data_IF_313897554490
#
_entry.id   IF_313897554490
#
_cell.length_a   1.000
_cell.length_b   1.000
_cell.length_c   1.000
_cell.angle_alpha   90.00
_cell.angle_beta   90.00
_cell.angle_gamma   90.00
#
_symmetry.space_group_name_H-M   'P 1'
#
loop_
_entity.id
_entity.type
_entity.pdbx_description
1 polymer ?
#
# COMPACT_ATOMS: atom_id res chain seq x y z
N UNK A 1 21.63 42.91 -70.52
CA UNK A 1 22.22 42.26 -69.00
C UNK A 1 21.06 42.27 -68.11
N UNK A 2 20.76 41.47 -67.88
CA UNK A 2 20.16 40.55 -66.74
C UNK A 2 19.68 40.58 -65.30
N UNK A 3 19.24 40.21 -64.94
CA UNK A 3 18.11 39.10 -64.10
C UNK A 3 18.04 38.55 -63.19
N UNK A 4 17.02 38.35 -62.52
CA UNK A 4 16.54 38.37 -60.96
C UNK A 4 17.08 38.68 -59.76
N UNK A 5 16.15 38.62 -58.67
CA UNK A 5 14.95 37.41 -58.14
C UNK A 5 14.61 37.61 -57.09
N UNK A 6 13.88 37.16 -56.45
CA UNK A 6 13.14 36.98 -54.76
C UNK A 6 12.31 37.43 -54.16
N UNK A 7 11.52 36.65 -53.35
CA UNK A 7 10.25 37.37 -52.26
C UNK A 7 11.02 36.63 -51.05
N UNK A 8 10.71 37.37 -50.34
CA UNK A 8 11.20 37.16 -49.21
C UNK A 8 9.94 37.45 -47.86
N UNK A 9 8.55 36.80 -48.18
CA UNK A 9 7.39 36.92 -47.21
C UNK A 9 8.00 35.99 -45.94
N UNK A 10 8.17 36.81 -45.41
CA UNK A 10 8.35 36.69 -43.44
C UNK A 10 7.38 35.86 -43.03
N UNK A 11 7.01 34.89 -43.06
CA UNK A 11 5.53 34.79 -42.22
C UNK A 11 5.48 34.70 -41.16
N UNK A 12 4.28 35.76 -40.67
CA UNK A 12 4.10 35.83 -39.57
C UNK A 12 3.42 34.79 -38.70
N UNK A 13 3.93 34.15 -37.58
CA UNK A 13 3.48 32.67 -36.91
C UNK A 13 2.57 33.51 -36.20
N UNK A 14 1.04 33.34 -36.30
CA UNK A 14 0.25 33.34 -35.55
C UNK A 14 -0.18 32.02 -34.64
N UNK A 15 0.10 33.28 -33.34
CA UNK A 15 0.51 32.63 -32.05
C UNK A 15 -0.97 32.11 -31.51
N UNK A 16 -2.01 32.53 -32.17
CA UNK A 16 -3.42 32.03 -31.79
C UNK A 16 -3.77 31.00 -32.55
N UNK A 17 -2.89 30.45 -33.55
CA UNK A 17 -3.04 28.95 -34.22
C UNK A 17 -2.15 28.24 -33.20
N UNK A 18 -1.35 28.22 -32.47
CA UNK A 18 -0.74 27.34 -31.41
C UNK A 18 -1.14 27.07 -30.62
N UNK A 19 -1.64 28.20 -29.87
CA UNK A 19 -2.36 28.14 -28.47
C UNK A 19 -3.75 27.68 -28.61
N UNK A 20 -4.27 27.51 -30.03
CA UNK A 20 -5.54 26.92 -30.39
C UNK A 20 -5.42 25.18 -30.28
N UNK A 21 -4.13 25.00 -30.81
CA UNK A 21 -3.88 23.75 -31.46
C UNK A 21 -3.08 22.68 -30.31
N UNK A 22 -2.26 23.85 -28.99
CA UNK A 22 -2.19 23.41 -28.07
C UNK A 22 -3.43 23.05 -26.90
N UNK A 23 -4.40 24.01 -27.27
CA UNK A 23 -5.86 23.46 -26.24
C UNK A 23 -6.39 22.01 -26.76
N UNK A 24 -6.66 22.62 -28.31
CA UNK A 24 -7.17 20.90 -28.54
C UNK A 24 -6.11 19.66 -28.26
N UNK A 25 -5.07 20.09 -28.51
CA UNK A 25 -4.48 18.41 -27.76
C UNK A 25 -4.05 18.48 -26.46
N UNK A 26 -4.56 19.32 -25.83
CA UNK A 26 -4.52 18.91 -23.98
C UNK A 26 -6.30 18.36 -24.10
N UNK A 27 -7.20 18.61 -24.62
CA UNK A 27 -8.30 18.55 -24.46
C UNK A 27 -8.66 16.97 -24.73
N UNK A 28 -8.13 16.65 -26.37
CA UNK A 28 -7.74 15.51 -26.47
C UNK A 28 -7.34 14.28 -25.85
N UNK A 29 -6.03 14.31 -24.94
CA UNK A 29 -5.31 13.97 -24.74
C UNK A 29 -6.35 13.66 -22.90
N UNK A 30 -6.86 14.32 -22.46
CA UNK A 30 -7.87 14.68 -20.92
C UNK A 30 -9.27 14.21 -21.34
N UNK A 31 -9.36 13.84 -22.81
CA UNK A 31 -10.63 12.87 -23.09
C UNK A 31 -9.97 11.57 -23.14
N UNK A 32 -8.82 11.40 -23.68
CA UNK A 32 -8.72 9.84 -23.75
C UNK A 32 -8.35 9.25 -22.13
N UNK A 33 -7.25 10.00 -21.29
CA UNK A 33 -6.93 9.70 -20.09
C UNK A 33 -8.49 9.28 -19.53
N UNK A 34 -9.64 10.39 -19.53
CA UNK A 34 -10.42 9.70 -18.55
C UNK A 34 -11.76 8.69 -19.35
N UNK A 35 -11.20 8.69 -20.69
CA UNK A 35 -11.85 7.01 -20.90
C UNK A 35 -10.95 6.06 -20.82
N UNK A 36 -9.62 5.75 -20.40
CA UNK A 36 -8.83 4.89 -19.53
C UNK A 36 -9.16 4.79 -18.67
N UNK A 37 -9.62 5.81 -17.54
CA UNK A 37 -10.12 5.58 -16.26
C UNK A 37 -11.44 4.82 -16.26
N UNK A 38 -12.31 5.70 -17.01
CA UNK A 38 -13.85 5.07 -17.41
C UNK A 38 -13.75 3.47 -17.23
N UNK A 39 -12.73 3.17 -18.52
CA UNK A 39 -12.49 1.82 -19.08
C UNK A 39 -12.12 0.91 -18.08
N UNK A 40 -11.16 0.99 -17.30
CA UNK A 40 -10.11 0.53 -16.51
C UNK A 40 -11.12 0.36 -14.93
N UNK A 41 -12.54 1.25 -14.86
CA UNK A 41 -12.73 1.01 -13.54
C UNK A 41 -14.31 0.16 -13.91
N UNK A 42 -14.72 0.01 -15.15
CA UNK A 42 -15.84 -0.83 -15.70
C UNK A 42 -15.20 -2.04 -15.67
N UNK A 43 -13.82 -1.88 -16.22
CA UNK A 43 -13.35 -4.02 -15.92
C UNK A 43 -13.08 -3.96 -14.50
N UNK A 44 -12.60 -3.44 -13.42
CA UNK A 44 -12.55 -3.41 -12.14
C UNK A 44 -14.20 -4.14 -11.63
N UNK A 45 -15.22 -3.26 -12.01
CA UNK A 45 -16.56 -3.33 -10.98
C UNK A 45 -17.00 -4.69 -12.13
N UNK A 46 -16.34 -5.43 -13.20
CA UNK A 46 -16.89 -6.54 -13.58
C UNK A 46 -15.93 -7.67 -12.64
N UNK A 47 -14.93 -7.20 -13.09
CA UNK A 47 -13.86 -8.66 -11.98
C UNK A 47 -13.97 -8.33 -10.42
N UNK A 48 -14.49 -7.90 -9.30
CA UNK A 48 -15.06 -7.64 -8.49
C UNK A 48 -16.22 -8.43 -8.41
N UNK A 49 -17.24 -8.05 -9.51
CA UNK A 49 -19.10 -8.77 -9.19
C UNK A 49 -18.67 -10.00 -9.84
N UNK A 50 -17.96 -10.87 -10.41
CA UNK A 50 -17.71 -11.92 -10.62
C UNK A 50 -16.75 -13.04 -9.24
N UNK A 51 -15.94 -12.14 -8.43
CA UNK A 51 -15.27 -12.32 -7.09
C UNK A 51 -16.59 -12.78 -6.37
N UNK A 52 -17.80 -11.83 -5.89
CA UNK A 52 -18.71 -11.69 -5.21
C UNK A 52 -19.83 -12.37 -5.41
N UNK A 53 -19.56 -13.09 -6.80
CA UNK A 53 -20.80 -13.84 -7.41
C UNK A 53 -20.41 -15.04 -7.26
N UNK A 54 -19.25 -15.00 -6.68
CA UNK A 54 -18.60 -16.73 -6.14
C UNK A 54 -19.23 -17.00 -4.95
N UNK A 55 -19.25 -15.61 -3.81
CA UNK A 55 -20.05 -15.82 -2.82
C UNK A 55 -18.39 -15.39 -1.57
N UNK A 56 -17.37 -15.11 -2.53
CA UNK A 56 -16.16 -14.25 -1.67
C UNK A 56 -16.87 -13.03 -0.91
N UNK A 57 -16.26 -12.93 -0.11
CA UNK A 57 -16.45 -11.39 0.68
C UNK A 57 -15.26 -11.08 0.22
N UNK A 58 -15.36 -9.42 -0.21
CA UNK A 58 -14.35 -8.28 -0.77
C UNK A 58 -14.24 -7.06 -0.10
N UNK A 59 -13.42 -6.43 0.29
CA UNK A 59 -13.08 -5.32 1.15
C UNK A 59 -11.82 -4.73 0.12
N UNK A 60 -12.53 -3.53 -0.61
CA UNK A 60 -11.31 -3.16 -1.48
C UNK A 60 -10.56 -1.51 -0.78
N UNK A 61 -9.55 -1.65 -0.68
CA UNK A 61 -8.77 -0.35 -0.04
C UNK A 61 -8.53 0.13 -1.19
N UNK A 62 -8.75 1.65 -1.45
CA UNK A 62 -8.21 2.62 -2.42
C UNK A 62 -6.34 2.65 -2.50
N UNK A 63 -6.25 3.44 -2.82
CA UNK A 63 -4.47 3.87 -3.23
C UNK A 63 -4.36 5.04 -4.05
N UNK A 64 -3.02 4.89 -4.15
CA UNK A 64 -3.02 6.94 -4.43
C UNK A 64 -2.95 7.02 -6.04
N UNK A 65 -3.51 5.97 -6.86
CA UNK A 65 -4.10 6.21 -8.31
C UNK A 65 -5.47 6.20 -8.25
N UNK A 66 -6.22 5.87 -7.32
CA UNK A 66 -7.83 5.34 -7.70
C UNK A 66 -8.48 7.21 -7.33
N UNK A 67 -9.61 7.41 -7.94
CA UNK A 67 -10.50 8.57 -8.35
C UNK A 67 -10.80 8.91 -6.58
N UNK A 68 -10.05 9.22 -5.81
CA UNK A 68 -10.71 9.28 -4.62
C UNK A 68 -9.89 10.92 -3.88
N UNK A 69 -9.24 11.01 -2.69
CA UNK A 69 -9.12 12.13 -2.67
C UNK A 69 -7.80 11.43 -2.37
N UNK A 70 -6.36 12.37 -2.64
CA UNK A 70 -4.77 12.45 -2.64
C UNK A 70 -4.37 12.47 -0.92
N UNK A 71 -4.81 13.17 -0.36
CA UNK A 71 -4.43 12.96 1.35
C UNK A 71 -4.96 12.18 2.08
N UNK A 72 -3.79 11.68 2.89
CA UNK A 72 -4.65 10.56 3.89
C UNK A 72 -5.55 11.20 5.01
N UNK A 73 -6.29 10.53 5.70
CA UNK A 73 -6.73 9.23 4.89
C UNK A 73 -7.54 9.74 4.25
N UNK A 74 -6.98 8.48 2.87
CA UNK A 74 -8.38 8.27 1.75
C UNK A 74 -9.11 7.69 2.23
N UNK A 75 -10.55 8.36 1.21
CA UNK A 75 -11.88 8.02 1.46
C UNK A 75 -12.51 6.91 0.37
N UNK A 76 -13.34 5.72 0.78
CA UNK A 76 -13.65 4.70 0.17
C UNK A 76 -14.38 5.11 -1.22
N UNK A 77 -14.22 3.96 -2.16
CA UNK A 77 -14.37 5.25 -3.61
C UNK A 77 -16.08 5.18 -3.10
N UNK A 78 -16.76 5.97 -4.77
CA UNK A 78 -18.19 6.24 -4.52
C UNK A 78 -18.28 5.48 -5.25
N UNK A 79 -19.55 4.98 -4.77
CA UNK A 79 -20.42 3.74 -5.32
C UNK A 79 -21.03 3.82 -6.66
N UNK A 80 -20.92 5.22 -7.08
CA UNK A 80 -21.40 5.01 -8.65
C UNK A 80 -20.25 4.84 -9.63
N UNK A 81 -18.95 4.35 -9.36
CA UNK A 81 -17.79 4.31 -9.89
C UNK A 81 -17.76 2.58 -9.59
N UNK A 82 -19.01 1.61 -8.64
CA UNK A 82 -18.68 0.14 -8.77
C UNK A 82 -20.36 0.02 -8.39
N UNK A 83 -20.52 0.29 -9.74
CA UNK A 83 -22.23 0.09 -9.89
C UNK A 83 -23.01 -1.45 -9.66
N UNK A 84 -22.49 -2.60 -10.23
CA UNK A 84 -22.27 -3.96 -10.04
C UNK A 84 -22.32 -4.48 -8.96
N UNK A 85 -20.76 -4.12 -8.63
CA UNK A 85 -20.41 -4.47 -7.16
C UNK A 85 -21.32 -3.92 -5.78
N UNK A 86 -21.62 -2.72 -5.48
CA UNK A 86 -22.39 -2.29 -5.15
C UNK A 86 -23.73 -2.87 -4.81
N UNK A 87 -24.08 -3.62 -5.56
CA UNK A 87 -25.41 -4.65 -5.92
C UNK A 87 -25.44 -5.85 -4.53
N UNK A 88 -23.46 -6.40 -4.06
CA UNK A 88 -23.79 -7.45 -3.32
C UNK A 88 -23.85 -6.89 -1.65
N UNK A 89 -24.93 -6.95 -1.50
CA UNK A 89 -24.77 -6.36 0.01
C UNK A 89 -24.12 -7.47 1.19
N UNK A 90 -23.52 -7.21 2.33
CA UNK A 90 -22.46 -7.74 3.14
C UNK A 90 -21.65 -8.25 2.41
N UNK A 91 -21.32 -8.34 0.98
CA UNK A 91 -20.22 -9.26 0.87
C UNK A 91 -19.26 -8.03 0.15
N UNK A 92 -19.51 -7.20 -0.47
CA UNK A 92 -18.51 -5.90 -0.87
C UNK A 92 -18.50 -4.65 -0.05
N UNK A 93 -17.27 -4.53 0.53
CA UNK A 93 -16.74 -3.31 1.40
C UNK A 93 -16.24 -2.53 0.75
N UNK A 94 -16.26 -1.26 0.61
CA UNK A 94 -15.42 0.06 0.38
C UNK A 94 -15.15 0.44 1.56
N UNK A 95 -13.06 -0.05 1.35
CA UNK A 95 -12.72 0.49 2.04
C UNK A 95 -12.09 2.18 2.75
N UNK A 96 -11.68 2.38 4.19
CA UNK A 96 -11.12 3.58 3.89
C UNK A 96 -9.21 2.99 3.83
N UNK A 97 -8.01 4.12 3.36
CA UNK A 97 -6.72 4.00 3.53
C UNK A 97 -6.21 4.92 4.13
N UNK A 98 -5.68 4.33 5.63
CA UNK A 98 -5.57 3.11 6.19
C UNK A 98 -7.06 2.31 6.36
N UNK A 99 -7.10 1.39 6.30
CA UNK A 99 -8.03 -0.05 6.29
C UNK A 99 -7.85 -0.74 7.78
N UNK A 100 -8.86 -0.54 8.62
CA UNK A 100 -8.84 -1.73 9.72
C UNK A 100 -10.05 -2.38 9.29
N UNK A 101 -10.10 -3.57 10.13
CA UNK A 101 -11.13 -4.71 10.03
C UNK A 101 -11.04 -5.84 11.32
N UNK A 102 -11.89 -6.52 12.15
CA UNK A 102 -11.38 -7.73 12.69
C UNK A 102 -12.39 -8.95 11.83
N UNK A 103 -11.26 -9.61 11.28
CA UNK A 103 -12.12 -10.99 11.06
C UNK A 103 -12.21 -12.32 12.03
N UNK A 104 -13.17 -13.33 11.86
CA UNK A 104 -13.54 -14.33 13.13
C UNK A 104 -13.78 -14.12 14.49
N UNK A 105 -14.48 -13.30 14.71
CA UNK A 105 -14.63 -12.61 15.89
C UNK A 105 -16.70 -13.09 15.79
N UNK A 106 -16.64 -13.64 16.58
CA UNK A 106 -18.64 -14.22 16.18
C UNK A 106 -19.33 -12.99 16.44
N UNK A 107 -20.11 -13.25 15.29
CA UNK A 107 -21.81 -12.78 15.57
C UNK A 107 -22.67 -11.90 15.05
N UNK A 108 -23.21 -12.20 13.92
CA UNK A 108 -24.80 -11.00 13.96
C UNK A 108 -25.49 -10.59 14.62
N UNK A 109 -25.23 -10.94 15.79
CA UNK A 109 -25.83 -10.74 17.10
C UNK A 109 -26.13 -9.96 18.20
N UNK A 110 -25.99 -8.74 17.86
CA UNK A 110 -26.10 -7.34 18.43
C UNK A 110 -25.61 -7.34 19.46
N UNK A 111 -24.58 -7.47 20.06
CA UNK A 111 -23.77 -7.88 21.04
C UNK A 111 -22.07 -7.75 21.24
N UNK A 112 -22.00 -6.58 21.57
CA UNK A 112 -20.64 -5.67 21.39
C UNK A 112 -19.57 -6.30 22.44
N UNK A 113 -18.79 -8.07 22.07
CA UNK A 113 -17.94 -9.05 22.69
C UNK A 113 -16.67 -9.39 21.79
N UNK A 114 -15.90 -8.24 22.20
CA UNK A 114 -14.52 -7.79 21.42
C UNK A 114 -13.47 -9.31 21.67
N UNK A 115 -14.38 -10.53 22.13
CA UNK A 115 -13.18 -11.56 22.31
C UNK A 115 -13.39 -12.20 21.42
N UNK A 116 -12.23 -12.44 20.48
CA UNK A 116 -11.65 -13.52 19.88
C UNK A 116 -11.71 -13.33 17.94
N UNK A 117 -12.03 -11.72 17.59
CA UNK A 117 -11.78 -11.68 16.21
C UNK A 117 -9.57 -11.46 16.12
N UNK A 118 -9.66 -11.57 14.87
CA UNK A 118 -8.00 -11.16 14.41
C UNK A 118 -8.68 -9.83 13.56
N UNK A 119 -7.40 -9.39 14.49
CA UNK A 119 -7.57 -8.01 14.05
C UNK A 119 -6.60 -7.27 12.99
N UNK A 120 -6.94 -6.94 11.74
CA UNK A 120 -6.26 -6.54 10.64
C UNK A 120 -6.04 -5.07 10.23
N UNK A 121 -4.79 -4.64 10.51
CA UNK A 121 -4.44 -3.16 9.87
C UNK A 121 -3.67 -3.00 8.83
N UNK A 122 -3.71 -1.84 8.15
CA UNK A 122 -2.86 -2.05 6.93
C UNK A 122 -3.05 -0.89 6.02
N UNK A 123 -2.63 -0.05 5.27
CA UNK A 123 -2.22 0.71 3.90
C UNK A 123 -1.98 -0.06 2.70
N UNK A 124 -2.08 0.84 1.56
CA UNK A 124 -1.50 0.73 0.02
C UNK A 124 0.13 0.88 0.17
N UNK A 125 0.63 1.01 1.26
CA UNK A 125 1.73 0.84 1.00
C UNK A 125 2.84 2.23 0.79
N UNK A 126 2.19 3.57 0.56
CA UNK A 126 2.83 4.90 0.39
C UNK A 126 3.77 4.86 1.53
N UNK A 127 2.61 5.10 2.59
CA UNK A 127 3.41 5.59 4.36
C UNK A 127 4.88 4.60 4.14
N UNK A 128 5.06 3.42 3.83
CA UNK A 128 6.36 2.54 3.75
C UNK A 128 7.28 2.69 3.08
N UNK A 129 6.52 3.01 1.40
CA UNK A 129 7.49 3.73 0.57
C UNK A 129 8.31 5.21 0.37
N UNK A 130 7.52 5.69 1.62
CA UNK A 130 7.85 7.64 1.67
C UNK A 130 9.01 7.26 3.10
N UNK A 131 8.73 6.54 4.05
CA UNK A 131 9.28 6.58 5.74
C UNK A 131 10.79 5.42 4.99
N UNK A 132 11.21 4.81 3.79
CA UNK A 132 11.85 4.16 3.54
C UNK A 132 13.57 5.00 2.77
N UNK A 133 12.43 6.33 2.75
CA UNK A 133 13.74 7.54 2.26
C UNK A 133 14.40 7.81 3.15
N UNK A 134 14.04 8.05 4.45
CA UNK A 134 14.43 8.00 5.54
C UNK A 134 15.08 7.28 6.59
N UNK A 135 15.19 6.25 6.32
CA UNK A 135 15.89 4.87 6.83
C UNK A 135 17.06 4.60 6.08
N UNK A 136 17.90 4.93 6.73
CA UNK A 136 19.43 3.98 6.16
C UNK A 136 19.43 2.77 6.97
N UNK A 137 19.87 1.67 6.35
CA UNK A 137 20.28 0.35 6.57
C UNK A 137 21.65 0.49 6.56
N UNK A 138 22.53 0.99 7.54
CA UNK A 138 23.95 0.14 7.79
C UNK A 138 24.08 -1.10 7.66
N UNK A 139 24.52 -2.14 6.98
CA UNK A 139 24.88 -3.62 6.04
C UNK A 139 25.98 -3.61 7.74
N UNK A 140 26.15 -3.37 8.99
CA UNK A 140 26.89 -4.19 9.72
C UNK A 140 27.39 -5.44 9.24
N UNK A 141 28.60 -6.05 8.41
CA UNK A 141 29.18 -6.97 8.16
C UNK A 141 28.86 -7.65 9.99
N UNK A 142 29.04 -9.10 9.66
CA UNK A 142 27.94 -9.79 10.89
C UNK A 142 29.54 -10.09 11.94
N UNK A 143 29.76 -9.48 12.64
CA UNK A 143 31.12 -9.47 13.41
C UNK A 143 31.28 -8.90 14.82
N UNK A 144 31.10 -9.84 15.95
CA UNK A 144 31.22 -9.47 17.01
C UNK A 144 31.92 -7.56 17.49
N UNK A 145 31.18 -6.80 18.94
CA UNK A 145 31.09 -5.83 18.76
C UNK A 145 32.77 -5.36 19.74
N UNK A 146 32.71 -3.66 20.08
CA UNK A 146 33.88 -3.62 20.71
C UNK A 146 32.78 -1.58 20.32
N UNK A 147 32.76 -1.54 22.12
CA UNK A 147 34.10 -0.35 22.29
C UNK A 147 34.21 1.17 21.49
N UNK A 148 34.07 1.90 21.99
CA UNK A 148 33.65 3.34 21.18
C UNK A 148 34.91 3.98 21.45
N UNK A 149 35.87 3.68 20.10
CA UNK A 149 36.90 4.52 19.56
C UNK A 149 36.69 4.81 17.99
N UNK A 150 36.84 6.17 18.28
CA UNK A 150 36.51 7.00 17.35
C UNK A 150 37.40 6.89 15.85
N UNK A 151 36.67 5.91 14.33
CA UNK A 151 37.73 6.19 13.32
C UNK A 151 36.54 6.24 12.33
N UNK A 152 36.76 7.25 11.34
CA UNK A 152 36.02 7.98 10.34
C UNK A 152 36.19 7.08 9.39
N UNK A 153 35.30 6.23 9.24
CA UNK A 153 35.55 4.49 7.66
C UNK A 153 34.28 5.05 7.26
N UNK A 154 34.16 5.76 6.23
CA UNK A 154 33.41 5.95 5.47
C UNK A 154 33.05 4.98 3.99
N UNK A 155 32.77 3.73 4.10
CA UNK A 155 32.75 3.54 3.06
C UNK A 155 31.70 2.11 3.18
N UNK A 156 30.56 2.08 3.97
CA UNK A 156 29.34 1.82 4.16
C UNK A 156 28.46 2.00 2.74
N UNK A 157 27.82 0.84 1.93
CA UNK A 157 27.22 0.87 0.84
C UNK A 157 25.84 1.04 1.66
N UNK A 158 25.84 2.45 1.47
CA UNK A 158 23.78 2.95 2.23
C UNK A 158 23.50 2.95 1.46
N UNK A 159 22.53 1.31 1.69
CA UNK A 159 21.35 0.87 1.36
C UNK A 159 20.34 1.34 1.63
N UNK A 160 18.57 1.25 0.56
CA UNK A 160 17.80 1.98 0.64
C UNK A 160 17.21 0.67 2.03
N UNK A 161 16.41 1.05 3.17
CA UNK A 161 15.80 -0.12 3.81
C UNK A 161 14.79 -0.78 3.00
N UNK A 162 14.17 -2.03 3.72
CA UNK A 162 13.40 -2.92 2.87
C UNK A 162 12.42 -2.34 3.56
N UNK A 163 11.03 -2.49 3.11
CA UNK A 163 10.11 -2.49 3.32
C UNK A 163 9.40 -2.87 4.54
N UNK A 164 9.81 -4.42 5.03
CA UNK A 164 9.13 -5.22 5.98
C UNK A 164 10.13 -4.44 7.01
N UNK A 165 11.51 -3.70 7.16
CA UNK A 165 11.61 -3.01 8.38
C UNK A 165 11.45 -1.66 8.57
N UNK A 166 10.75 -0.72 7.43
CA UNK A 166 10.07 0.03 7.29
C UNK A 166 8.58 -0.23 8.07
N UNK A 167 7.62 -1.29 7.87
CA UNK A 167 6.54 -1.44 8.74
C UNK A 167 6.83 -1.82 9.56
N UNK A 168 7.89 -2.50 10.28
CA UNK A 168 8.51 -2.83 11.39
C UNK A 168 8.83 -1.89 12.62
N UNK A 169 9.20 -0.68 11.81
CA UNK A 169 9.75 0.45 12.37
C UNK A 169 8.34 1.54 12.86
N UNK A 170 7.37 1.09 11.90
CA UNK A 170 6.01 1.92 12.23
C UNK A 170 5.31 1.34 13.22
N UNK A 171 5.29 0.01 13.27
CA UNK A 171 4.45 -0.68 14.56
C UNK A 171 5.66 0.04 15.74
N UNK A 172 6.94 -0.14 15.96
CA UNK A 172 7.64 0.44 17.07
C UNK A 172 6.99 1.92 17.45
N UNK A 173 7.06 2.60 16.47
CA UNK A 173 6.58 3.53 16.36
C UNK A 173 5.46 4.56 16.77
N UNK A 174 4.62 3.41 17.03
CA UNK A 174 3.24 3.43 17.21
C UNK A 174 2.36 4.49 16.34
N UNK A 175 3.08 5.06 15.09
CA UNK A 175 2.39 5.37 13.97
C UNK A 175 2.68 5.29 12.75
N UNK A 176 1.59 5.14 12.10
CA UNK A 176 1.43 4.31 10.35
C UNK A 176 1.94 5.57 9.36
N UNK A 177 2.35 6.44 9.58
CA UNK A 177 2.39 7.79 9.19
C UNK A 177 3.44 9.01 9.50
N UNK A 178 4.33 8.13 9.95
CA UNK A 178 5.31 9.50 10.99
C UNK A 178 6.12 10.17 10.06
N UNK A 179 5.53 10.20 8.72
CA UNK A 179 6.80 11.50 8.24
C UNK A 179 5.24 12.55 7.72
N UNK A 180 4.30 12.11 7.95
CA UNK A 180 3.04 13.49 7.63
C UNK A 180 3.05 14.03 8.59
N UNK A 181 2.94 15.32 8.13
CA UNK A 181 2.41 16.42 6.99
C UNK A 181 3.84 16.11 6.00
N UNK A 182 4.61 16.23 6.41
CA UNK A 182 6.20 16.78 5.78
C UNK A 182 6.29 16.02 4.15
N UNK A 183 6.94 15.04 4.23
CA UNK A 183 6.46 14.30 2.80
C UNK A 183 5.25 13.62 2.38
N UNK A 184 4.33 12.92 3.46
CA UNK A 184 3.30 12.05 3.00
C UNK A 184 2.28 13.18 3.35
N UNK A 185 1.25 13.67 1.89
CA UNK A 185 -0.13 14.23 2.31
C UNK A 185 -0.81 13.76 3.28
N UNK A 186 -1.27 14.34 4.16
CA UNK A 186 -2.06 14.52 5.40
C UNK A 186 -3.31 15.32 5.41
N UNK A 187 -4.22 15.29 5.71
CA UNK A 187 -4.83 15.83 6.62
C UNK A 187 -5.13 16.82 7.40
N UNK A 188 -5.20 17.66 7.58
CA UNK A 188 -5.12 18.82 9.31
C UNK A 188 -6.02 18.08 10.11
N UNK A 189 -6.10 17.30 11.41
CA UNK A 189 -6.77 17.66 12.07
C UNK A 189 -6.03 18.08 13.29
N UNK A 190 -6.68 18.49 14.12
CA UNK A 190 -6.81 19.40 15.46
C UNK A 190 -6.97 18.92 16.66
N UNK A 191 -7.98 17.52 16.44
CA UNK A 191 -8.54 17.32 18.08
C UNK A 191 -7.53 15.93 18.07
N UNK A 192 -6.93 15.26 17.08
CA UNK A 192 -6.35 13.82 17.28
C UNK A 192 -5.41 13.47 16.52
N UNK A 193 -4.63 12.90 15.94
CA UNK A 193 -4.18 12.58 15.27
C UNK A 193 -4.33 11.02 14.95
N UNK A 194 -5.11 10.79 13.46
CA UNK A 194 -5.74 9.50 13.05
C UNK A 194 -4.98 8.52 12.91
N UNK A 195 -3.60 8.73 12.47
CA UNK A 195 -2.25 7.54 11.87
C UNK A 195 -1.70 6.83 13.41
N UNK A 196 -2.22 7.48 14.86
CA UNK A 196 -1.85 7.21 15.96
C UNK A 196 -2.38 5.37 15.91
N UNK A 197 -1.59 4.43 16.80
CA UNK A 197 -2.42 3.09 16.93
C UNK A 197 -2.79 3.39 17.83
N UNK A 198 -3.88 2.93 17.95
CA UNK A 198 -4.97 2.84 19.73
C UNK A 198 -4.64 1.55 20.10
N UNK A 199 -4.51 0.63 19.37
CA UNK A 199 -4.34 -0.77 19.52
C UNK A 199 -3.55 -1.83 18.70
N UNK A 200 -2.69 -2.44 19.10
CA UNK A 200 -1.87 -3.61 18.72
C UNK A 200 -2.87 -4.48 17.58
N UNK A 201 -2.65 -4.29 15.97
CA UNK A 201 -3.23 -5.07 15.28
C UNK A 201 -2.36 -7.14 15.24
N UNK A 202 -3.11 -7.73 15.49
CA UNK A 202 -2.86 -9.22 14.66
C UNK A 202 -2.29 -9.12 13.91
N UNK A 203 -2.59 -8.81 12.92
CA UNK A 203 -2.34 -8.45 11.19
C UNK A 203 -1.62 -7.31 10.67
N UNK A 204 -0.25 -7.01 10.43
CA UNK A 204 -0.05 -5.47 10.09
C UNK A 204 0.17 -5.37 8.40
N UNK A 205 -0.19 -4.62 7.85
CA UNK A 205 -0.03 -5.51 6.35
C UNK A 205 0.62 -3.94 5.55
N UNK A 206 1.31 -3.88 4.61
CA UNK A 206 1.49 -3.11 3.84
C UNK A 206 1.28 -3.57 2.02
N UNK A 207 0.66 -3.21 1.32
CA UNK A 207 0.62 -2.99 -0.18
C UNK A 207 1.36 -2.25 -1.08
N UNK A 208 1.80 -2.83 -2.31
CA UNK A 208 2.34 -2.27 -3.07
C UNK A 208 3.99 -2.27 -2.84
N UNK A 209 4.13 -3.50 -2.16
CA UNK A 209 5.59 -3.42 -1.78
C UNK A 209 6.57 -4.07 -3.11
N UNK A 210 7.88 -3.90 -3.17
CA UNK A 210 8.78 -4.79 -4.26
C UNK A 210 8.69 -5.97 -4.26
N UNK A 211 8.61 -6.79 -3.00
CA UNK A 211 9.10 -7.74 -3.00
C UNK A 211 7.96 -8.72 -1.80
N UNK A 212 7.79 -9.67 -1.65
CA UNK A 212 7.14 -10.21 -0.47
C UNK A 212 8.03 -10.73 0.68
N UNK A 213 7.62 -10.17 1.85
CA UNK A 213 8.34 -10.05 2.74
C UNK A 213 7.64 -10.47 4.37
N UNK A 214 7.64 -11.38 5.24
CA UNK A 214 6.94 -11.47 6.35
C UNK A 214 7.29 -11.41 7.51
N UNK A 215 7.10 -11.28 8.89
CA UNK A 215 8.06 -11.21 9.95
C UNK A 215 6.99 -11.54 11.16
N UNK A 216 7.16 -12.28 12.22
CA UNK A 216 6.44 -12.12 12.85
C UNK A 216 7.05 -11.31 14.14
N UNK A 217 6.69 -10.23 14.88
CA UNK A 217 6.98 -10.07 16.14
C UNK A 217 5.90 -10.17 17.36
N UNK A 218 6.80 -10.06 18.70
CA UNK A 218 5.76 -10.72 19.68
C UNK A 218 5.85 -8.79 20.31
N UNK A 219 4.26 -9.28 21.76
CA UNK A 219 4.55 -7.60 21.90
C UNK A 219 5.09 -7.02 22.54
N UNK A 220 6.47 -7.00 22.13
CA UNK A 220 7.83 -6.44 22.82
C UNK A 220 8.20 -5.40 21.48
N UNK A 221 7.88 -5.81 19.98
CA UNK A 221 8.55 -5.62 18.48
C UNK A 221 9.61 -6.62 18.57
N UNK A 222 9.54 -7.13 19.12
CA UNK A 222 10.92 -8.00 18.91
C UNK A 222 10.76 -9.21 17.78
N UNK A 223 11.49 -9.57 17.17
CA UNK A 223 11.41 -10.73 15.83
C UNK A 223 11.58 -12.46 16.45
N UNK A 224 10.08 -12.95 16.19
CA UNK A 224 9.87 -14.23 16.64
C UNK A 224 11.21 -15.40 15.81
N UNK A 225 11.94 -15.60 15.88
CA UNK A 225 12.10 -16.50 14.93
C UNK A 225 11.53 -18.05 15.06
N UNK A 226 11.12 -18.53 14.52
CA UNK A 226 10.03 -19.74 14.74
C UNK A 226 10.83 -21.47 14.79
N UNK A 227 12.42 -21.07 14.50
CA UNK A 227 13.23 -22.39 14.56
C UNK A 227 13.86 -22.75 16.37
N UNK A 228 13.46 -21.53 16.95
CA UNK A 228 13.84 -22.45 19.33
C UNK A 228 13.06 -22.68 20.01
N UNK A 229 12.93 -24.02 20.54
CA UNK A 229 11.66 -24.66 20.81
C UNK A 229 12.04 -24.74 22.62
N UNK A 230 12.94 -23.22 23.07
CA UNK A 230 13.34 -23.18 24.80
C UNK A 230 13.66 -22.10 24.54
N UNK A 231 12.38 -21.29 25.06
CA UNK A 231 12.35 -20.09 25.72
C UNK A 231 11.00 -19.54 25.73
N UNK A 232 9.85 -19.34 25.16
CA UNK A 232 8.64 -18.95 25.82
C UNK A 232 7.63 -19.76 25.65
N UNK A 233 7.44 -19.47 26.80
CA UNK A 233 5.76 -20.32 27.83
C UNK A 233 4.55 -20.25 26.32
N UNK A 234 3.96 -21.15 26.33
CA UNK A 234 2.75 -20.77 25.35
C UNK A 234 1.73 -20.32 25.37
N UNK A 235 1.48 -20.00 27.10
CA UNK A 235 1.20 -18.72 27.11
C UNK A 235 0.96 -17.46 27.01
N UNK A 236 2.14 -16.52 26.54
CA UNK A 236 2.69 -15.67 25.87
C UNK A 236 1.93 -15.53 24.28
N UNK A 237 2.28 -16.43 23.32
CA UNK A 237 2.38 -16.96 22.09
C UNK A 237 1.12 -16.32 21.18
N UNK A 238 -0.28 -16.19 22.03
CA UNK A 238 -1.57 -16.22 21.89
C UNK A 238 -2.12 -14.31 22.00
N UNK A 239 -1.44 -13.57 23.10
CA UNK A 239 -1.86 -12.94 23.48
C UNK A 239 -1.12 -11.91 22.84
N UNK A 240 -0.42 -11.59 22.11
CA UNK A 240 0.38 -10.59 21.93
C UNK A 240 1.05 -10.47 20.46
N UNK A 241 1.22 -11.50 20.09
CA UNK A 241 2.17 -11.69 18.49
C UNK A 241 0.99 -10.47 17.03
N UNK A 242 2.17 -9.97 16.70
CA UNK A 242 1.66 -9.27 15.32
C UNK A 242 2.32 -9.74 14.06
N UNK A 243 1.54 -10.37 12.90
CA UNK A 243 2.42 -10.58 11.47
C UNK A 243 2.44 -9.72 10.63
N UNK A 244 3.55 -8.98 10.52
CA UNK A 244 3.68 -8.18 9.52
C UNK A 244 3.93 -9.17 8.16
N UNK A 245 3.19 -8.02 6.97
CA UNK A 245 2.92 -8.59 5.84
C UNK A 245 3.10 -7.53 5.06
N UNK A 246 4.51 -7.77 3.85
CA UNK A 246 4.82 -6.93 3.17
C UNK A 246 3.71 -7.34 1.81
N UNK A 247 3.13 -7.13 1.35
CA UNK A 247 2.28 -7.07 0.20
C UNK A 247 2.51 -7.19 -1.33
N UNK A 248 3.07 -7.76 -2.29
CA UNK A 248 4.09 -7.17 -3.22
C UNK A 248 2.88 -6.63 -4.56
N UNK A 249 3.51 -5.91 -5.21
CA UNK A 249 2.47 -5.32 -6.50
C UNK A 249 2.18 -6.47 -7.37
N UNK A 250 0.73 -7.29 -7.34
CA UNK A 250 0.53 -7.88 -7.99
C UNK A 250 0.70 -7.66 -9.80
N UNK A 251 0.34 -6.65 -10.10
CA UNK A 251 0.80 -6.12 -11.27
C UNK A 251 2.38 -6.27 -12.36
N UNK A 252 2.97 -6.29 -10.98
CA UNK A 252 4.87 -6.83 -11.33
C UNK A 252 4.66 -7.92 -11.09
N UNK A 253 4.66 -8.75 -10.20
CA UNK A 253 5.14 -10.03 -9.04
C UNK A 253 3.91 -11.36 -9.50
N UNK A 254 2.38 -10.98 -9.76
CA UNK A 254 1.50 -12.00 -9.80
C UNK A 254 1.80 -12.69 -8.78
N UNK A 255 1.74 -12.14 -7.62
CA UNK A 255 1.78 -12.94 -6.31
C UNK A 255 0.61 -12.17 -5.75
N UNK A 256 0.07 -13.73 -4.62
CA UNK A 256 -1.22 -13.24 -3.82
C UNK A 256 -0.80 -13.97 -2.72
N UNK A 257 -0.99 -13.00 -1.52
CA UNK A 257 -0.85 -13.26 -0.22
C UNK A 257 -2.01 -13.62 0.81
N UNK A 258 -1.76 -15.64 1.26
CA UNK A 258 -2.96 -15.98 2.33
C UNK A 258 -2.23 -15.84 3.45
N UNK A 259 -3.16 -15.71 4.33
CA UNK A 259 -3.01 -15.51 6.02
C UNK A 259 -3.55 -16.25 6.62
N UNK A 260 -2.80 -17.32 7.11
CA UNK A 260 -4.28 -18.24 8.33
C UNK A 260 -4.59 -17.37 9.61
N UNK A 261 -5.60 -17.22 9.76
CA UNK A 261 -6.19 -16.47 10.37
C UNK A 261 -5.95 -16.77 12.20
N UNK A 262 -5.84 -18.33 11.69
CA UNK A 262 -5.61 -19.13 13.37
C UNK A 262 -4.20 -19.42 13.75
N UNK A 263 -3.25 -19.53 12.90
CA UNK A 263 -1.86 -18.98 12.77
C UNK A 263 -0.82 -18.58 12.79
N UNK A 264 -1.67 -17.36 11.94
CA UNK A 264 -1.02 -16.03 11.47
C UNK A 264 0.36 -16.24 10.57
N UNK A 265 -0.26 -17.48 9.77
CA UNK A 265 0.94 -18.04 8.64
C UNK A 265 1.06 -17.59 7.64
N UNK A 266 2.15 -17.41 6.63
CA UNK A 266 1.38 -16.67 5.63
C UNK A 266 2.49 -17.32 4.62
N UNK A 267 1.38 -17.72 3.45
CA UNK A 267 1.75 -18.42 2.30
C UNK A 267 1.44 -17.64 1.17
N UNK A 268 2.30 -17.73 0.15
CA UNK A 268 2.27 -17.05 -1.33
C UNK A 268 2.04 -17.70 -2.70
N UNK A 269 1.02 -17.58 -3.12
CA UNK A 269 0.59 -18.26 -4.88
C UNK A 269 0.73 -17.32 -5.32
N UNK A 270 1.38 -17.76 -6.48
CA UNK A 270 2.03 -17.01 -7.63
C UNK A 270 1.22 -17.87 -8.98
N UNK A 271 0.61 -17.06 -10.00
CA UNK A 271 -0.19 -17.16 -10.40
C UNK A 271 0.89 -17.03 -12.04
N UNK A 272 2.22 -16.85 -12.35
CA UNK A 272 3.39 -16.96 -13.37
C UNK A 272 3.27 -18.13 -14.42
N UNK A 273 2.11 -18.75 -14.67
CA UNK A 273 2.10 -19.69 -15.58
C UNK A 273 1.88 -19.39 -16.88
N UNK A 274 3.33 -18.85 -17.04
CA UNK A 274 3.89 -18.81 -18.63
C UNK A 274 3.37 -20.43 -19.00
N UNK A 275 3.03 -20.98 -19.76
CA UNK A 275 2.55 -22.16 -20.32
C UNK A 275 4.34 -21.98 -21.66
N UNK A 276 5.18 -22.94 -21.03
CA UNK A 276 6.18 -23.59 -22.04
C UNK A 276 5.57 -24.56 -23.14
N UNK A 277 5.23 -23.80 -24.59
CA UNK A 277 4.87 -24.10 -25.90
C UNK A 277 6.28 -23.82 -26.41
#
# INVERSE_FOLDING_TARGET
MSDQGNVNGKRRRDYNVAAASESSSRDTRNNNAAAHVSRSLFDLDVYLSELLGSGIRVDYVPGWHDPTNANWPQRPLHSCLLPRSTGYVDLFCRGTNPYECVLGGGGDDGGGGSEGGVRVLGSDGLNIADLRRFLTTTTAAAGGGCDATTTDADSGVVAPSSCIDALHRTLLYGHMAPTGPDSLPTFPSCEYDPFVLTSRPNVYFAGNCDVYETRLVNCRGEEIVEESPASTTAHDMVGGATRLVCVPSFALTGEVVLVKLRTLECEVLSFNDVPNF
#
